data_IF_002273475198
#
_entry.id   IF_002273475198
#
_cell.length_a   1.000
_cell.length_b   1.000
_cell.length_c   1.000
_cell.angle_alpha   90.00
_cell.angle_beta   90.00
_cell.angle_gamma   90.00
#
_symmetry.space_group_name_H-M   'P 1'
#
loop_
_entity.id
_entity.type
_entity.pdbx_description
1 polymer ?
#
# COMPACT_ATOMS: atom_id res chain seq x y z
N UNK A 1 -14.71 15.63 -3.75
CA UNK A 1 -13.25 14.96 -3.59
C UNK A 1 -12.59 14.06 -4.00
N UNK A 2 -11.33 14.01 -4.79
CA UNK A 2 -10.62 12.96 -6.02
C UNK A 2 -9.67 12.34 -4.82
N UNK A 3 -9.47 11.25 -5.18
CA UNK A 3 -8.94 10.26 -4.67
C UNK A 3 -7.74 9.69 -6.11
N UNK A 4 -6.57 10.35 -5.69
CA UNK A 4 -5.54 10.31 -6.61
C UNK A 4 -4.31 9.04 -6.37
N UNK A 5 -4.14 7.98 -7.17
CA UNK A 5 -2.82 7.05 -6.71
C UNK A 5 -1.79 7.14 -8.03
N UNK A 6 -0.47 7.24 -7.31
CA UNK A 6 0.62 7.44 -8.17
C UNK A 6 1.75 6.62 -8.17
N UNK A 7 1.70 5.85 -9.26
CA UNK A 7 2.61 4.93 -9.49
C UNK A 7 3.88 5.28 -10.17
N UNK A 8 4.72 4.55 -10.15
CA UNK A 8 6.15 4.98 -11.31
C UNK A 8 5.61 4.98 -12.54
N UNK A 9 4.78 4.28 -13.15
CA UNK A 9 3.76 3.93 -14.50
C UNK A 9 2.63 4.05 -14.66
N UNK A 10 1.57 4.85 -13.40
CA UNK A 10 0.39 5.18 -14.07
C UNK A 10 0.31 6.31 -13.12
N UNK A 11 -0.80 6.84 -13.31
CA UNK A 11 -1.80 7.54 -12.04
C UNK A 11 -3.10 6.66 -12.68
N UNK A 12 -3.71 7.02 -11.03
CA UNK A 12 -5.20 6.73 -11.66
C UNK A 12 -6.10 7.93 -10.68
N UNK A 13 -6.80 8.19 -10.92
CA UNK A 13 -7.76 9.39 -10.63
C UNK A 13 -9.22 9.02 -10.55
N UNK A 14 -10.07 8.94 -9.25
CA UNK A 14 -11.19 8.90 -9.05
C UNK A 14 -11.87 9.49 -8.55
N UNK A 15 -12.54 10.78 -8.75
CA UNK A 15 -13.87 11.70 -8.51
C UNK A 15 -15.13 10.57 -7.78
N UNK A 16 -15.40 10.75 -6.56
CA UNK A 16 -16.60 10.35 -5.91
C UNK A 16 -16.84 11.18 -4.88
N UNK A 17 -18.72 10.45 -4.70
CA UNK A 17 -19.12 11.56 -3.34
C UNK A 17 -19.91 10.60 -2.50
N UNK A 18 -19.62 11.36 -1.03
CA UNK A 18 -20.47 10.20 0.17
C UNK A 18 -22.32 10.42 -0.40
N UNK A 19 -22.68 9.45 -0.09
CA UNK A 19 -23.79 9.11 -0.50
C UNK A 19 -24.54 7.95 0.38
N UNK A 20 -24.94 9.07 1.86
CA UNK A 20 -24.62 7.69 3.21
C UNK A 20 -23.85 6.75 3.57
N UNK A 21 -24.10 5.73 3.72
CA UNK A 21 -23.03 4.88 3.82
C UNK A 21 -22.43 4.32 2.52
N UNK A 22 -22.84 4.99 1.63
CA UNK A 22 -21.61 4.64 -0.24
C UNK A 22 -21.15 5.70 -0.14
N UNK A 23 -20.18 5.17 -1.33
CA UNK A 23 -19.18 5.95 -1.94
C UNK A 23 -19.58 5.86 -3.41
N UNK A 24 -20.23 6.83 -3.95
CA UNK A 24 -20.71 6.83 -5.64
C UNK A 24 -19.28 7.40 -6.27
N UNK A 25 -18.96 6.80 -7.07
CA UNK A 25 -18.08 7.03 -7.86
C UNK A 25 -18.70 7.40 -9.60
N UNK A 26 -17.74 9.13 -9.61
CA UNK A 26 -18.75 9.68 -10.22
C UNK A 26 -17.96 9.77 -11.93
N UNK A 27 -16.21 9.83 -11.81
CA UNK A 27 -15.46 9.37 -12.89
C UNK A 27 -14.18 8.60 -12.16
N UNK A 28 -14.48 7.93 -13.17
CA UNK A 28 -12.34 7.35 -12.82
C UNK A 28 -11.94 7.34 -14.54
N UNK A 29 -10.64 7.48 -14.31
CA UNK A 29 -9.59 7.74 -15.62
C UNK A 29 -7.94 6.89 -14.73
N UNK A 30 -7.51 6.58 -15.58
CA UNK A 30 -6.00 5.96 -15.56
C UNK A 30 -4.91 6.36 -16.92
N UNK A 31 -3.86 6.96 -16.57
CA UNK A 31 -3.08 7.17 -17.53
C UNK A 31 -1.77 6.55 -16.75
N UNK A 32 -1.11 6.09 -18.51
CA UNK A 32 0.31 5.87 -18.23
C UNK A 32 1.31 6.69 -18.29
N UNK A 33 2.40 6.89 -17.84
CA UNK A 33 3.62 7.67 -17.29
C UNK A 33 4.75 7.27 -17.98
N UNK A 34 5.21 7.97 -18.64
CA UNK A 34 6.70 7.86 -19.31
C UNK A 34 7.57 7.77 -18.00
N UNK A 35 8.55 6.62 -18.75
CA UNK A 35 9.55 6.05 -18.17
C UNK A 35 9.99 7.74 -17.57
N UNK A 36 10.70 7.51 -15.72
CA UNK A 36 11.40 8.72 -15.32
C UNK A 36 10.61 9.54 -14.61
N UNK A 37 9.63 9.69 -14.68
CA UNK A 37 8.33 11.09 -14.16
C UNK A 37 8.36 10.63 -12.88
N UNK A 38 8.39 9.20 -12.23
CA UNK A 38 8.44 9.24 -11.02
C UNK A 38 8.93 7.58 -10.90
N UNK A 39 10.09 7.63 -9.98
CA UNK A 39 10.95 6.85 -9.36
C UNK A 39 10.74 6.22 -8.19
N UNK A 40 10.04 4.77 -8.29
CA UNK A 40 10.32 4.21 -6.42
C UNK A 40 9.34 5.14 -6.00
N UNK A 41 7.95 5.48 -6.54
CA UNK A 41 7.22 6.51 -5.74
C UNK A 41 7.69 7.79 -5.87
N UNK A 42 9.02 8.47 -5.93
CA UNK A 42 9.24 9.92 -5.76
C UNK A 42 9.30 10.53 -6.76
N UNK A 43 8.38 11.67 -7.14
CA UNK A 43 7.87 12.79 -8.25
C UNK A 43 9.07 13.23 -8.69
N UNK A 44 9.89 12.96 -9.91
CA UNK A 44 11.56 13.36 -10.58
C UNK A 44 11.64 14.43 -11.17
N UNK A 45 9.79 14.81 -11.91
CA UNK A 45 9.64 15.47 -13.18
C UNK A 45 7.77 16.03 -12.43
N UNK A 46 8.04 17.28 -11.81
CA UNK A 46 6.40 18.14 -11.31
C UNK A 46 6.21 18.03 -12.49
N UNK A 47 6.58 18.91 -13.32
CA UNK A 47 6.17 19.40 -14.56
C UNK A 47 5.12 18.79 -15.31
N UNK A 48 5.89 17.08 -15.51
CA UNK A 48 5.25 16.49 -16.59
C UNK A 48 4.55 15.93 -16.12
N UNK A 49 4.39 15.63 -14.64
CA UNK A 49 3.64 14.43 -13.77
C UNK A 49 2.18 15.74 -13.85
N UNK A 50 2.60 16.64 -13.54
CA UNK A 50 1.40 18.42 -13.59
C UNK A 50 0.55 17.87 -14.91
N UNK A 51 1.39 17.91 -16.22
CA UNK A 51 0.37 18.18 -17.21
C UNK A 51 -0.18 16.53 -17.10
N UNK A 52 0.14 15.77 -17.46
CA UNK A 52 -0.64 14.43 -17.03
C UNK A 52 -2.15 15.00 -16.30
N UNK A 53 -1.68 14.76 -14.94
CA UNK A 53 -3.04 15.24 -13.98
C UNK A 53 -4.05 16.47 -14.50
N UNK A 54 -3.07 17.94 -14.88
CA UNK A 54 -3.90 18.38 -15.74
C UNK A 54 -5.39 18.09 -16.88
N UNK A 55 -4.19 17.32 -17.76
CA UNK A 55 -5.37 16.54 -19.07
C UNK A 55 -6.16 16.09 -18.53
N UNK A 56 -6.14 15.00 -17.89
CA UNK A 56 -7.11 14.15 -17.22
C UNK A 56 -8.23 15.10 -16.41
N UNK A 57 -8.03 16.25 -15.42
CA UNK A 57 -9.12 17.41 -14.84
C UNK A 57 -9.94 17.60 -15.96
N UNK A 58 -9.23 18.52 -17.01
CA UNK A 58 -9.58 19.26 -17.72
C UNK A 58 -10.05 18.63 -18.71
N UNK A 59 -9.91 17.34 -19.20
CA UNK A 59 -10.97 16.43 -20.01
C UNK A 59 -12.30 15.30 -19.65
N UNK A 60 -12.04 14.95 -18.20
CA UNK A 60 -13.27 14.71 -17.50
C UNK A 60 -13.95 16.06 -16.75
N UNK A 61 -14.12 17.30 -17.17
CA UNK A 61 -14.47 18.73 -16.43
C UNK A 61 -14.51 18.20 -15.14
N UNK A 62 -13.74 17.95 -14.76
CA UNK A 62 -13.38 18.37 -12.67
C UNK A 62 -13.18 19.80 -12.30
N UNK A 63 -14.27 19.67 -11.63
CA UNK A 63 -13.90 20.99 -11.23
C UNK A 63 -13.18 21.12 -9.29
N UNK A 64 -13.74 19.81 -8.65
CA UNK A 64 -13.03 19.70 -7.61
C UNK A 64 -11.74 20.15 -6.95
N UNK A 65 -11.40 21.16 -6.05
CA UNK A 65 -10.34 21.07 -5.48
C UNK A 65 -9.69 20.47 -4.46
N UNK A 66 -10.05 19.65 -4.01
CA UNK A 66 -9.71 19.32 -3.16
C UNK A 66 -9.08 17.57 -3.29
N UNK A 67 -8.17 17.46 -3.00
CA UNK A 67 -7.71 15.97 -3.44
C UNK A 67 -6.95 15.41 -2.21
N UNK A 68 -6.44 13.64 -2.32
CA UNK A 68 -6.11 12.96 -0.98
C UNK A 68 -5.19 11.94 -2.53
N UNK A 69 -4.01 11.62 -2.02
CA UNK A 69 -3.15 11.31 -2.94
C UNK A 69 -2.39 9.75 -2.17
N UNK A 70 -2.54 8.61 -2.49
CA UNK A 70 -2.15 7.44 -1.95
C UNK A 70 -0.70 7.14 -3.14
N UNK A 71 0.09 6.78 -2.52
CA UNK A 71 1.63 6.53 -2.55
C UNK A 71 1.87 5.25 -2.10
N UNK A 72 2.77 4.67 -2.81
CA UNK A 72 3.67 3.39 -2.51
C UNK A 72 5.04 3.35 -3.15
N UNK A 73 6.23 3.22 -2.24
CA UNK A 73 7.62 2.78 -2.54
C UNK A 73 8.10 1.86 -1.56
N UNK A 74 9.37 1.58 -2.13
CA UNK A 74 10.06 0.37 -1.57
C UNK A 74 10.89 1.16 -0.25
N UNK A 75 11.16 2.53 -0.05
CA UNK A 75 11.67 3.38 0.76
C UNK A 75 10.41 3.56 1.93
N UNK A 76 9.11 2.92 2.15
CA UNK A 76 8.19 3.30 2.99
C UNK A 76 8.70 1.84 3.56
N UNK A 77 8.91 1.77 5.14
CA UNK A 77 8.73 0.90 6.20
C UNK A 77 7.98 0.10 6.81
N UNK A 78 7.51 -0.98 6.61
CA UNK A 78 6.75 -1.21 8.06
C UNK A 78 7.37 -2.34 8.84
N UNK A 79 6.93 -2.12 10.59
CA UNK A 79 7.33 -3.19 11.52
C UNK A 79 6.53 -2.97 12.21
N UNK A 80 6.56 -4.75 12.94
CA UNK A 80 5.76 -5.04 13.94
C UNK A 80 6.80 -5.03 15.05
N UNK A 81 6.76 -4.38 16.33
CA UNK A 81 7.77 -4.28 17.35
C UNK A 81 6.89 -4.65 18.66
N UNK A 82 7.69 -5.05 19.18
CA UNK A 82 7.26 -4.98 21.02
C UNK A 82 7.93 -3.90 21.92
N UNK A 83 7.79 -3.12 22.41
CA UNK A 83 8.35 -1.77 22.93
C UNK A 83 7.76 -1.73 24.17
N UNK A 84 8.30 -1.54 25.58
CA UNK A 84 8.28 -1.05 26.74
C UNK A 84 6.72 0.10 26.62
N UNK A 85 5.76 -0.37 27.95
CA UNK A 85 4.81 0.19 27.71
C UNK A 85 5.06 1.75 28.54
N UNK A 86 4.61 3.02 27.52
CA UNK A 86 5.05 3.95 28.24
C UNK A 86 4.02 4.59 29.47
N UNK A 87 4.06 5.27 30.27
CA UNK A 87 3.39 5.92 31.70
C UNK A 87 2.11 6.45 31.41
N UNK A 88 2.30 7.06 29.34
CA UNK A 88 0.92 7.41 29.16
C UNK A 88 1.28 6.97 27.64
N UNK A 89 -0.02 6.18 27.47
CA UNK A 89 -0.05 5.78 25.80
C UNK A 89 -0.57 7.19 24.87
N UNK A 90 -1.14 8.38 25.46
CA UNK A 90 -1.08 9.77 24.81
C UNK A 90 0.23 10.54 24.68
N UNK A 91 0.65 10.14 25.50
CA UNK A 91 2.16 10.66 24.46
C UNK A 91 2.64 9.60 23.76
N UNK A 92 2.37 10.29 22.37
CA UNK A 92 2.45 10.06 21.31
C UNK A 92 3.75 10.53 21.01
N UNK A 93 4.81 11.38 21.34
CA UNK A 93 5.95 11.50 21.16
C UNK A 93 6.88 10.68 21.54
N UNK A 94 6.96 9.97 22.17
CA UNK A 94 7.56 9.14 23.23
C UNK A 94 7.65 7.63 22.64
N UNK A 95 6.00 7.58 22.49
CA UNK A 95 6.06 6.22 21.15
C UNK A 95 7.11 6.35 20.36
N UNK A 96 6.68 7.92 19.10
CA UNK A 96 7.28 7.92 18.27
C UNK A 96 9.04 7.85 18.21
N UNK A 97 9.36 8.72 19.19
CA UNK A 97 10.74 8.32 19.46
C UNK A 97 11.38 7.12 19.72
N UNK A 98 10.58 5.86 20.58
CA UNK A 98 10.58 4.50 20.58
C UNK A 98 10.87 4.09 19.21
N UNK A 99 9.88 4.18 18.51
CA UNK A 99 9.71 3.50 17.02
C UNK A 99 10.88 3.84 16.25
N UNK A 100 11.34 5.63 16.12
CA UNK A 100 12.33 5.76 15.41
C UNK A 100 13.49 5.11 15.87
N UNK A 101 13.84 4.64 17.30
CA UNK A 101 15.19 3.73 17.64
C UNK A 101 15.06 2.96 17.30
N UNK A 102 13.84 2.08 16.98
CA UNK A 102 13.85 0.76 16.98
C UNK A 102 14.01 0.22 15.05
N UNK A 103 13.40 1.21 14.79
CA UNK A 103 13.31 1.22 13.34
C UNK A 103 14.80 1.66 12.78
N UNK A 104 15.74 2.42 13.67
CA UNK A 104 16.55 2.75 13.06
C UNK A 104 16.74 3.77 11.95
N UNK A 105 15.52 4.51 12.06
CA UNK A 105 15.23 5.41 10.34
C UNK A 105 15.44 7.28 11.67
N UNK A 106 16.04 7.71 10.71
CA UNK A 106 15.92 9.38 10.77
C UNK A 106 14.96 10.45 11.69
N UNK A 107 15.22 11.50 11.51
CA UNK A 107 13.80 12.14 11.97
C UNK A 107 13.51 12.71 10.80
N UNK A 108 13.99 12.36 9.52
CA UNK A 108 13.61 13.14 8.75
C UNK A 108 12.26 11.84 7.70
N UNK A 109 12.16 11.19 8.95
CA UNK A 109 10.79 10.07 8.43
C UNK A 109 9.83 10.35 9.29
N UNK A 110 8.82 10.53 8.50
CA UNK A 110 6.91 10.71 9.20
C UNK A 110 6.66 9.23 9.81
N UNK A 111 6.30 9.57 10.98
CA UNK A 111 5.85 8.10 11.63
C UNK A 111 4.65 8.25 11.84
N UNK A 112 3.79 6.73 11.54
CA UNK A 112 2.72 6.24 11.91
C UNK A 112 2.65 5.04 12.61
N UNK A 113 1.61 4.80 13.33
CA UNK A 113 1.86 4.05 14.13
C UNK A 113 0.28 3.42 14.72
N UNK A 114 0.07 2.01 15.22
CA UNK A 114 -0.97 1.48 15.57
C UNK A 114 -0.60 0.56 16.88
N UNK A 115 -1.42 0.87 18.17
CA UNK A 115 -1.35 -0.04 19.31
C UNK A 115 -1.84 -1.13 19.04
N UNK A 116 -1.49 -2.36 18.80
CA UNK A 116 -2.02 -3.78 18.30
C UNK A 116 -2.50 -4.71 19.17
N UNK A 117 -2.03 -3.99 20.62
CA UNK A 117 -2.37 -5.64 22.10
C UNK A 117 -1.20 -4.49 23.23
N UNK A 118 -1.50 -5.42 23.98
CA UNK A 118 -0.35 -4.90 24.84
C UNK A 118 0.05 -6.60 25.48
N UNK A 119 0.98 -7.06 26.18
CA UNK A 119 1.82 -8.35 26.68
C UNK A 119 2.68 -8.22 27.90
N UNK A 120 3.40 -9.40 28.16
CA UNK A 120 3.83 -9.30 29.13
C UNK A 120 5.15 -9.73 28.47
N UNK A 121 6.64 -9.83 28.81
CA UNK A 121 7.44 -9.90 28.95
C UNK A 121 8.17 -11.49 30.16
N UNK A 122 9.01 -12.06 29.50
CA UNK A 122 9.41 -13.07 30.89
C UNK A 122 9.36 -12.51 32.14
N UNK A 123 10.11 -11.33 32.15
CA UNK A 123 10.09 -10.64 33.29
C UNK A 123 8.89 -10.30 34.29
N UNK A 124 7.81 -10.30 33.54
CA UNK A 124 6.59 -9.41 33.84
C UNK A 124 6.47 -7.95 33.38
N UNK A 125 7.33 -7.30 32.65
CA UNK A 125 7.32 -5.74 32.30
C UNK A 125 6.52 -5.69 31.05
N UNK A 126 5.59 -4.94 31.25
CA UNK A 126 4.50 -4.26 30.56
C UNK A 126 4.77 -4.04 29.04
N UNK A 127 4.86 -4.66 27.90
CA UNK A 127 4.98 -4.07 26.44
C UNK A 127 3.35 -3.80 25.77
N UNK A 128 3.99 -3.21 24.80
CA UNK A 128 2.81 -2.87 23.92
C UNK A 128 3.37 -3.43 22.43
N UNK A 129 2.69 -3.96 21.54
CA UNK A 129 2.36 -3.99 20.37
C UNK A 129 2.24 -3.25 19.76
N UNK A 130 3.47 -2.83 18.48
CA UNK A 130 3.36 -1.37 18.01
C UNK A 130 3.12 -2.01 16.47
N UNK A 131 2.22 -1.90 15.40
CA UNK A 131 2.43 -1.77 13.75
C UNK A 131 2.78 -0.54 13.60
N UNK A 132 4.05 0.27 12.82
CA UNK A 132 4.59 1.46 12.59
C UNK A 132 4.95 1.40 11.51
N UNK A 133 4.66 2.20 10.86
CA UNK A 133 4.81 2.89 9.13
C UNK A 133 5.73 4.02 9.33
N UNK A 134 7.17 3.70 8.95
CA UNK A 134 8.09 5.15 8.82
C UNK A 134 7.82 5.65 7.06
N UNK A 135 7.87 6.50 6.41
CA UNK A 135 7.39 7.42 5.26
C UNK A 135 8.79 8.51 5.18
N UNK A 136 9.69 8.54 4.38
CA UNK A 136 10.72 9.75 4.58
C UNK A 136 9.96 10.89 3.98
N UNK A 137 10.19 11.70 4.71
CA UNK A 137 9.80 13.22 4.40
C UNK A 137 9.44 13.51 3.17
N UNK A 138 11.13 13.47 2.09
CA UNK A 138 11.38 13.94 1.03
C UNK A 138 10.61 13.47 -0.03
N UNK A 139 9.57 12.11 -0.06
CA UNK A 139 8.62 11.41 -0.72
C UNK A 139 7.27 12.15 -0.37
N UNK A 140 7.01 12.68 0.53
CA UNK A 140 6.08 13.50 1.11
C UNK A 140 6.12 14.63 0.40
N UNK A 141 6.85 15.40 0.32
CA UNK A 141 7.35 17.00 -0.15
C UNK A 141 7.19 16.94 -1.22
N UNK A 142 7.40 15.92 -2.46
CA UNK A 142 7.87 15.59 -3.78
C UNK A 142 5.61 15.88 -4.01
N UNK A 143 4.96 14.95 -3.40
CA UNK A 143 3.77 15.69 -3.78
C UNK A 143 3.05 16.64 -3.25
N UNK A 144 3.51 17.30 -2.28
CA UNK A 144 3.16 18.54 -1.54
C UNK A 144 2.96 19.38 -2.89
N UNK A 145 4.66 19.34 -3.20
CA UNK A 145 4.77 20.38 -4.05
C UNK A 145 4.61 19.91 -5.59
N UNK A 146 4.07 18.85 -6.16
CA UNK A 146 2.84 18.48 -7.21
C UNK A 146 1.42 18.88 -7.29
N UNK A 147 1.15 18.78 -6.09
CA UNK A 147 -0.10 19.17 -5.70
C UNK A 147 -0.61 21.01 -5.75
N UNK A 148 0.53 21.39 -5.14
CA UNK A 148 0.47 22.93 -4.94
C UNK A 148 0.92 23.31 -6.61
N UNK A 149 1.10 23.01 -7.60
CA UNK A 149 2.06 23.20 -8.54
C UNK A 149 0.58 23.47 -9.51
N UNK A 150 -0.28 21.97 -9.70
CA UNK A 150 -1.81 22.11 -9.94
C UNK A 150 -2.85 22.97 -9.36
N UNK A 151 -2.48 23.56 -8.85
CA UNK A 151 -3.88 24.45 -7.49
C UNK A 151 -4.84 23.43 -6.89
N UNK A 152 -4.27 22.14 -6.70
CA UNK A 152 -5.35 21.20 -5.80
C UNK A 152 -4.88 21.50 -4.53
N UNK A 153 -5.74 21.58 -3.64
CA UNK A 153 -5.42 21.44 -2.53
C UNK A 153 -5.70 20.02 -1.56
N UNK A 154 -3.96 19.46 -1.56
CA UNK A 154 -3.80 18.18 -0.89
C UNK A 154 -4.32 18.11 0.91
N UNK A 155 -4.80 17.46 0.95
CA UNK A 155 -5.81 16.89 2.66
C UNK A 155 -4.86 16.24 2.85
N UNK A 156 -4.69 14.87 2.04
CA UNK A 156 -4.26 13.70 2.63
C UNK A 156 -2.97 13.63 2.01
N UNK A 157 -2.04 13.07 2.40
CA UNK A 157 -1.29 11.95 1.57
C UNK A 157 -1.00 10.44 2.48
N UNK A 158 -1.84 9.50 1.70
CA UNK A 158 -2.34 8.20 2.35
C UNK A 158 -0.73 6.86 1.87
N UNK A 159 -0.41 6.06 2.73
CA UNK A 159 0.24 5.19 2.37
C UNK A 159 -0.58 3.97 1.69
N UNK A 160 -0.51 3.44 0.70
CA UNK A 160 -1.41 2.60 -0.12
C UNK A 160 -1.62 1.35 0.93
N UNK A 161 -0.65 0.91 1.34
CA UNK A 161 -1.02 -0.42 2.12
C UNK A 161 -1.76 -0.05 3.47
N UNK A 162 -1.98 1.15 4.04
CA UNK A 162 -2.44 1.42 4.84
C UNK A 162 -4.18 1.60 4.55
N UNK A 163 -4.20 2.44 3.17
CA UNK A 163 -5.62 2.68 2.53
C UNK A 163 -6.20 1.58 2.40
N UNK A 164 -5.39 0.24 1.51
CA UNK A 164 -6.18 -1.02 1.50
C UNK A 164 -6.19 -1.95 2.97
N UNK A 165 -5.57 -1.86 4.22
CA UNK A 165 -5.74 -2.11 5.12
C UNK A 165 -6.98 -2.06 5.39
N UNK A 166 -7.34 -0.15 5.69
CA UNK A 166 -8.91 -0.11 5.82
C UNK A 166 -9.96 -0.43 5.29
N UNK A 167 -9.42 -1.04 4.37
CA UNK A 167 -10.56 -1.59 2.74
C UNK A 167 -10.55 -3.29 3.58
N UNK A 168 -10.09 -3.88 3.75
CA UNK A 168 -9.61 -4.96 4.89
C UNK A 168 -10.53 -5.42 5.49
N UNK A 169 -9.73 -4.59 6.93
CA UNK A 169 -10.12 -4.86 8.15
C UNK A 169 -12.06 -4.36 8.37
N UNK A 170 -12.28 -3.31 7.24
CA UNK A 170 -13.95 -3.01 7.14
C UNK A 170 -14.49 -3.87 6.57
N UNK A 171 -14.27 -4.27 5.48
CA UNK A 171 -14.94 -5.58 5.05
C UNK A 171 -15.65 -6.83 5.49
N UNK A 172 -16.94 -6.96 5.67
CA UNK A 172 -17.41 -7.98 6.35
C UNK A 172 -16.46 -9.60 5.61
N UNK A 173 -16.21 -10.32 6.81
CA UNK A 173 -16.24 -11.83 6.56
C UNK A 173 -14.26 -11.82 5.91
N UNK A 174 -13.93 -10.75 6.31
CA UNK A 174 -12.04 -10.79 5.43
C UNK A 174 -11.64 -11.49 6.86
N UNK A 175 -12.08 -11.05 7.77
CA UNK A 175 -11.44 -11.95 9.07
C UNK A 175 -11.30 -13.13 9.26
N UNK A 176 -12.35 -14.23 8.36
CA UNK A 176 -12.48 -15.62 8.51
C UNK A 176 -11.15 -16.15 7.09
N UNK A 177 -10.72 -15.15 6.61
CA UNK A 177 -9.72 -15.57 4.99
C UNK A 177 -8.35 -15.36 5.89
N UNK A 178 -8.40 -14.62 6.94
CA UNK A 178 -6.75 -14.43 7.52
C UNK A 178 -6.24 -16.17 7.89
N UNK A 179 -4.84 -16.51 7.98
CA UNK A 179 -4.04 -15.86 7.15
C UNK A 179 -4.05 -15.34 5.91
N UNK A 180 -3.72 -14.44 5.35
CA UNK A 180 -3.86 -14.30 3.73
C UNK A 180 -2.77 -13.08 3.35
N UNK A 181 -2.51 -13.47 2.09
CA UNK A 181 -1.72 -12.50 1.53
C UNK A 181 -2.53 -12.03 0.19
N UNK A 182 -2.23 -10.33 0.59
CA UNK A 182 -2.86 -9.22 -0.05
C UNK A 182 -1.62 -8.86 -1.40
N UNK A 183 -1.62 -9.20 -2.69
CA UNK A 183 -0.76 -8.82 -3.50
C UNK A 183 -1.38 -7.99 -4.21
N UNK A 184 -0.60 -6.75 -4.67
CA UNK A 184 -0.70 -5.30 -5.45
C UNK A 184 0.12 -5.94 -6.36
N UNK A 185 -0.75 -5.94 -7.81
CA UNK A 185 0.05 -6.18 -9.09
C UNK A 185 0.16 -4.62 -9.86
N UNK A 186 1.35 -4.49 -10.47
CA UNK A 186 1.85 -3.56 -11.05
C UNK A 186 2.74 -3.49 -12.00
N UNK A 187 2.82 -2.79 -13.28
CA UNK A 187 3.89 -2.98 -14.26
C UNK A 187 5.73 -3.09 -13.57
N UNK A 188 5.38 -1.79 -12.75
CA UNK A 188 6.60 -1.81 -12.36
C UNK A 188 7.07 -2.72 -11.17
N UNK A 189 6.35 -3.27 -10.25
CA UNK A 189 6.30 -3.31 -8.80
C UNK A 189 5.20 -4.67 -8.80
N UNK A 190 5.75 -5.23 -7.68
CA UNK A 190 4.74 -5.91 -6.77
C UNK A 190 5.01 -5.37 -5.12
N UNK A 191 3.60 -5.17 -4.72
CA UNK A 191 3.58 -5.36 -2.98
C UNK A 191 2.80 -6.22 -2.56
N UNK A 192 3.49 -7.14 -2.01
CA UNK A 192 2.86 -8.30 -1.12
C UNK A 192 2.82 -8.11 0.35
N UNK A 193 1.55 -8.10 1.17
CA UNK A 193 1.32 -7.81 2.42
C UNK A 193 0.70 -9.34 2.89
N UNK A 194 1.03 -9.77 3.85
CA UNK A 194 0.47 -11.00 5.06
C UNK A 194 -0.32 -10.03 5.89
N UNK A 195 -1.18 -10.55 6.15
CA UNK A 195 -2.55 -10.38 6.82
C UNK A 195 -2.73 -11.49 8.09
N UNK A 196 -2.70 -11.14 9.08
CA UNK A 196 -2.93 -12.23 10.54
C UNK A 196 -4.16 -11.14 11.60
N UNK A 197 -4.75 -11.71 11.83
CA UNK A 197 -5.52 -11.23 13.33
C UNK A 197 -5.78 -9.63 13.12
N UNK A 198 -6.59 -9.31 11.85
CA UNK A 198 -7.06 -7.95 10.93
C UNK A 198 -5.73 -7.03 10.97
N UNK A 199 -4.67 -7.35 11.00
CA UNK A 199 -3.33 -6.38 10.80
C UNK A 199 -2.79 -6.98 9.75
N UNK A 200 -1.96 -5.88 9.22
CA UNK A 200 -0.86 -6.10 8.05
C UNK A 200 0.58 -6.69 9.32
N UNK A 201 1.14 -8.00 8.91
CA UNK A 201 2.24 -8.48 9.77
C UNK A 201 3.56 -8.60 9.47
N UNK A 202 3.45 -8.07 7.83
CA UNK A 202 4.65 -8.47 7.88
C UNK A 202 3.94 -7.74 5.94
N UNK A 203 4.96 -6.68 5.39
CA UNK A 203 4.57 -5.76 4.21
C UNK A 203 6.45 -6.03 3.15
N UNK A 204 6.13 -6.53 1.40
CA UNK A 204 7.26 -6.25 1.12
C UNK A 204 7.01 -6.37 -0.02
N UNK A 205 7.68 -5.00 -0.64
CA UNK A 205 8.30 -4.30 -2.37
C UNK A 205 9.04 -5.11 -2.65
N UNK A 206 8.73 -5.50 -3.95
CA UNK A 206 9.73 -6.00 -5.08
C UNK A 206 9.51 -4.81 -6.44
N UNK A 207 10.55 -4.13 -6.49
CA UNK A 207 10.53 -3.79 -7.91
C UNK A 207 10.67 -4.81 -8.96
N UNK A 208 10.29 -4.57 -10.03
CA UNK A 208 10.57 -5.21 -11.26
C UNK A 208 10.49 -4.75 -12.22
N UNK A 209 11.72 -4.67 -12.96
CA UNK A 209 12.81 -4.65 -14.37
C UNK A 209 12.31 -5.39 -15.19
N UNK A 210 11.84 -5.42 -16.58
CA UNK A 210 11.08 -5.91 -17.90
C UNK A 210 12.75 -6.59 -18.26
N UNK A 211 13.73 -5.78 -17.82
CA UNK A 211 15.08 -6.75 -18.32
C UNK A 211 15.63 -7.12 -17.23
N UNK A 212 15.08 -7.61 -16.18
CA UNK A 212 15.79 -8.90 -15.39
C UNK A 212 15.26 -10.07 -16.15
N UNK A 213 14.01 -10.07 -16.73
CA UNK A 213 12.99 -10.85 -17.18
C UNK A 213 13.37 -11.01 -18.90
N UNK A 214 14.62 -10.34 -20.03
CA UNK A 214 14.79 -10.51 -21.05
C UNK A 214 13.78 -9.82 -21.81
N UNK A 215 13.25 -8.45 -21.21
CA UNK A 215 11.79 -7.92 -21.82
C UNK A 215 10.93 -8.89 -22.19
N UNK A 216 10.82 -9.72 -21.47
CA UNK A 216 9.78 -11.09 -22.32
C UNK A 216 8.23 -9.96 -21.80
N UNK A 217 7.59 -10.34 -22.72
CA UNK A 217 5.85 -10.05 -22.46
C UNK A 217 5.35 -10.44 -20.96
N UNK A 218 5.45 -11.64 -20.51
CA UNK A 218 5.29 -12.21 -19.61
C UNK A 218 5.99 -11.95 -18.27
N UNK A 219 6.81 -10.81 -17.94
CA UNK A 219 7.87 -10.84 -17.24
C UNK A 219 7.09 -10.38 -15.44
N UNK A 220 5.86 -9.68 -15.84
CA UNK A 220 5.21 -9.99 -14.12
C UNK A 220 4.62 -11.03 -13.63
N UNK A 221 4.25 -11.57 -14.91
CA UNK A 221 4.71 -13.34 -14.22
C UNK A 221 5.20 -13.79 -13.99
N UNK A 222 6.21 -13.99 -14.57
CA UNK A 222 7.58 -14.29 -13.92
C UNK A 222 7.96 -13.69 -12.30
N UNK A 223 7.67 -12.66 -12.61
CA UNK A 223 8.16 -11.92 -10.94
C UNK A 223 7.46 -12.54 -10.16
N UNK A 224 6.32 -12.31 -10.49
CA UNK A 224 5.08 -12.77 -9.58
C UNK A 224 5.27 -14.35 -9.19
N UNK A 225 5.74 -15.77 -9.72
CA UNK A 225 6.02 -16.56 -9.30
C UNK A 225 7.38 -16.72 -8.51
N UNK A 226 8.24 -15.98 -9.15
CA UNK A 226 9.98 -16.09 -8.34
C UNK A 226 9.20 -14.90 -6.78
N UNK A 227 8.80 -14.17 -7.18
CA UNK A 227 8.87 -13.37 -5.56
C UNK A 227 8.11 -14.10 -4.63
N UNK A 228 6.87 -14.44 -5.19
CA UNK A 228 6.17 -15.40 -4.06
C UNK A 228 6.34 -16.46 -3.61
N UNK A 229 7.69 -17.34 -4.21
CA UNK A 229 8.19 -18.14 -3.38
C UNK A 229 8.82 -17.84 -2.53
N UNK A 230 9.80 -17.00 -2.87
CA UNK A 230 10.41 -16.26 -1.28
C UNK A 230 9.85 -15.62 -0.40
N UNK A 231 8.19 -15.43 -0.70
CA UNK A 231 7.69 -14.60 0.66
C UNK A 231 6.82 -16.09 0.81
N UNK A 232 6.41 -17.19 0.72
CA UNK A 232 5.80 -18.31 0.77
C UNK A 232 7.32 -19.27 1.47
N UNK A 233 8.32 -18.81 0.87
CA UNK A 233 9.55 -19.48 2.11
C UNK A 233 9.63 -18.42 3.78
N UNK A 234 9.61 -17.38 3.04
CA UNK A 234 10.00 -16.25 5.14
C UNK A 234 8.63 -16.55 5.48
N UNK A 235 7.45 -16.76 5.13
CA UNK A 235 6.00 -17.16 5.83
C UNK A 235 6.54 -18.33 6.69
N UNK A 236 6.75 -18.97 5.92
CA UNK A 236 6.81 -20.71 6.74
C UNK A 236 8.01 -20.69 7.80
N UNK A 237 9.31 -19.94 7.10
CA UNK A 237 10.08 -19.82 8.32
C UNK A 237 9.94 -19.06 9.70
N UNK A 238 9.13 -18.33 10.08
CA UNK A 238 8.49 -17.41 11.02
C UNK A 238 8.09 -18.66 12.01
N UNK A 239 8.61 -18.12 13.46
CA UNK A 239 7.85 -18.60 14.58
C UNK A 239 6.62 -18.59 15.03
N UNK A 240 5.64 -19.49 14.76
CA UNK A 240 4.27 -19.52 15.00
C UNK A 240 3.58 -19.57 13.66
N UNK A 241 4.45 -19.46 12.67
CA UNK A 241 3.15 -19.20 11.50
C UNK A 241 2.13 -20.38 11.36
N UNK A 242 1.28 -19.52 10.66
CA UNK A 242 -0.21 -20.47 10.05
C UNK A 242 -0.06 -20.40 8.65
N UNK A 243 -0.92 -21.63 8.43
CA UNK A 243 -0.80 -22.05 6.82
C UNK A 243 -1.86 -20.95 6.27
N UNK A 244 -1.23 -20.38 5.32
CA UNK A 244 -2.03 -19.58 4.58
C UNK A 244 -3.62 -20.38 3.88
N UNK A 245 -4.25 -19.21 4.02
CA UNK A 245 -5.83 -19.61 3.42
C UNK A 245 -6.06 -19.31 2.46
N UNK A 246 -5.74 -17.79 1.80
CA UNK A 246 -5.83 -17.17 0.50
C UNK A 246 -4.46 -16.42 0.10
N UNK A 247 -4.95 -16.12 -1.21
CA UNK A 247 -4.12 -15.14 -1.80
C UNK A 247 -5.38 -14.24 -2.42
N UNK A 248 -4.58 -12.88 -2.46
CA UNK A 248 -6.01 -12.07 -3.10
C UNK A 248 -5.02 -11.25 -4.14
N UNK A 249 -5.21 -11.38 -5.19
CA UNK A 249 -4.63 -9.71 -6.32
C UNK A 249 -5.85 -8.97 -5.83
N UNK A 250 -4.83 -7.24 -6.51
CA UNK A 250 -4.97 -6.44 -6.80
C UNK A 250 -4.21 -5.37 -7.20
N UNK A 251 -4.68 -4.11 -8.36
CA UNK A 251 -3.88 -3.43 -9.10
C UNK A 251 -4.41 -4.04 -10.73
N UNK A 252 -3.60 -4.01 -11.04
CA UNK A 252 -3.51 -4.52 -12.59
C UNK A 252 -3.48 -6.01 -12.67
N UNK A 253 -4.85 -6.55 -12.27
CA UNK A 253 -5.43 -8.04 -12.84
C UNK A 253 -6.00 -8.37 -13.79
N UNK A 254 -5.70 -7.66 -15.13
CA UNK A 254 -6.32 -7.83 -16.36
C UNK A 254 -6.10 -9.38 -16.66
N UNK A 255 -4.67 -9.95 -16.76
CA UNK A 255 -4.80 -11.19 -16.82
C UNK A 255 -4.72 -12.53 -15.36
N UNK A 256 -5.63 -12.00 -15.30
CA UNK A 256 -6.14 -12.77 -13.64
C UNK A 256 -5.79 -14.37 -13.90
N UNK A 257 -6.06 -14.98 -14.61
CA UNK A 257 -6.22 -16.32 -15.15
C UNK A 257 -4.87 -16.62 -15.16
N UNK A 258 -4.08 -16.18 -16.02
CA UNK A 258 -2.57 -16.63 -16.23
C UNK A 258 -1.83 -16.19 -14.86
N UNK A 259 -2.15 -15.20 -13.95
CA UNK A 259 -1.34 -14.67 -12.39
C UNK A 259 -1.64 -16.02 -11.75
N UNK A 260 -3.37 -16.38 -11.82
CA UNK A 260 -3.09 -17.88 -10.96
C UNK A 260 -2.53 -18.67 -11.28
N UNK A 261 -2.78 -18.95 -12.76
CA UNK A 261 -1.66 -20.38 -13.03
C UNK A 261 -0.59 -20.71 -12.10
N UNK A 262 0.26 -19.38 -12.85
CA UNK A 262 1.62 -19.24 -12.32
C UNK A 262 1.74 -19.82 -11.13
N UNK A 263 0.83 -19.51 -9.70
CA UNK A 263 0.97 -19.76 -8.89
C UNK A 263 -0.25 -21.06 -8.14
N UNK A 264 -0.54 -21.78 -9.08
CA UNK A 264 -1.48 -22.95 -8.80
C UNK A 264 -0.66 -23.75 -7.92
N UNK A 265 1.24 -24.09 -8.04
CA UNK A 265 1.48 -25.15 -7.49
C UNK A 265 1.61 -24.53 -5.73
N UNK A 266 0.85 -23.55 -5.19
CA UNK A 266 1.41 -23.12 -3.74
C UNK A 266 0.16 -23.92 -3.19
N UNK A 267 -1.03 -24.12 -4.03
CA UNK A 267 -2.20 -25.10 -3.55
C UNK A 267 -3.06 -24.21 -2.51
N UNK A 268 -2.96 -23.25 -2.53
CA UNK A 268 -3.71 -22.00 -1.87
C UNK A 268 -4.49 -21.37 -3.18
N UNK A 269 -6.18 -21.22 -2.34
CA UNK A 269 -7.01 -20.26 -3.10
C UNK A 269 -6.73 -18.96 -3.49
N UNK A 270 -7.02 -18.44 -4.92
CA UNK A 270 -6.18 -17.20 -5.07
C UNK A 270 -7.72 -16.36 -5.72
N UNK A 271 -8.43 -15.49 -5.37
CA UNK A 271 -8.75 -14.24 -6.19
C UNK A 271 -8.74 -12.90 -6.32
N UNK A 272 -9.46 -12.50 -6.65
CA UNK A 272 -9.27 -11.01 -6.85
C UNK A 272 -9.77 -10.42 -5.91
N UNK A 273 -9.50 -9.07 -5.30
CA UNK A 273 -10.21 -8.11 -4.21
C UNK A 273 -11.09 -7.42 -5.24
N UNK A 274 -12.56 -8.08 -4.77
CA UNK A 274 -12.92 -6.73 -5.29
C UNK A 274 -13.92 -5.87 -4.25
N UNK A 275 -13.90 -4.72 -5.27
CA UNK A 275 -14.57 -3.62 -4.65
C UNK A 275 -15.99 -3.93 -3.64
N UNK A 276 -15.52 -3.16 -2.52
CA UNK A 276 -16.92 -3.49 -1.62
C UNK A 276 -18.38 -3.02 -2.26
N UNK A 277 -19.41 -3.22 -1.52
CA UNK A 277 -20.62 -3.19 -1.89
C UNK A 277 -20.80 -1.80 -1.48
N UNK A 278 -20.43 -0.99 -0.87
CA UNK A 278 -20.36 0.52 -0.52
C UNK A 278 -19.74 1.21 -1.22
N UNK A 279 -19.33 0.47 -2.87
CA UNK A 279 -18.49 1.71 -3.32
C UNK A 279 -19.47 1.49 -4.87
N UNK A 280 -20.36 2.08 -5.18
CA UNK A 280 -21.14 2.09 -6.42
C UNK A 280 -21.16 3.21 -7.39
N UNK A 281 -20.95 2.63 -8.93
CA UNK A 281 -20.37 3.49 -10.17
C UNK A 281 -21.95 3.95 -10.57
#
# INVERSE_FOLDING_TARGET
>A
MLSIDITDRQIKLVRGVHSGNKIRVQDADMRELTLGMVSNGYITDVPMVAAELNDIIKTKGITEKDAIVSITSSSIVYKEMLLPKPKSLKNTAAIEAMIQANMGVSKEFNISFTIAGETEDEEKNKLIKIIATACPQRLVDGYVRLFSHIGLSLKGVNIANNSVTRLIINTPKMADRMPMLLIQIDKGFLNMNLYEDNQIVFSRYFNIDPSDYDNAPDYVIRALSDNLFRMIQFIKSRKGAKPLKEIMFYGDTGNFIELSNAISSFNVPVHVLAAPSTVIS
#
